data_IF_524955859756
#
_entry.id   IF_524955859756
#
_cell.length_a   1.000
_cell.length_b   1.000
_cell.length_c   1.000
_cell.angle_alpha   90.00
_cell.angle_beta   90.00
_cell.angle_gamma   90.00
#
_symmetry.space_group_name_H-M   'P 1'
#
loop_
_entity.id
_entity.type
_entity.pdbx_description
1 polymer ?
#
# COMPACT_ATOMS: atom_id res chain seq x y z
N UNK A 1 3.56 -41.83 -1.75
CA UNK A 1 2.24 -41.36 -2.39
C UNK A 1 2.08 -39.38 -2.21
N UNK A 2 2.36 -39.27 -2.97
CA UNK A 2 2.78 -37.47 -3.28
C UNK A 2 1.26 -37.28 -4.11
N UNK A 3 0.95 -36.45 -3.60
CA UNK A 3 -0.40 -35.68 -4.19
C UNK A 3 -0.19 -33.97 -3.85
N UNK A 4 -0.24 -33.50 -5.00
CA UNK A 4 0.46 -32.50 -5.06
C UNK A 4 -1.09 -31.59 -4.71
N UNK A 5 -0.80 -31.02 -4.17
CA UNK A 5 -2.25 -29.19 -3.46
C UNK A 5 -2.03 -28.73 -5.05
N UNK A 6 -3.28 -28.81 -5.29
CA UNK A 6 -3.32 -27.42 -6.49
C UNK A 6 -2.99 -26.17 -6.55
N UNK A 7 -2.70 -25.95 -7.84
CA UNK A 7 -2.63 -24.81 -8.52
C UNK A 7 -4.04 -24.19 -8.57
N UNK A 8 -4.43 -23.31 -8.26
CA UNK A 8 -5.47 -22.21 -8.85
C UNK A 8 -4.81 -20.70 -8.15
N UNK A 9 -5.26 -19.56 -8.70
CA UNK A 9 -5.50 -19.55 -9.79
C UNK A 9 -4.93 -18.28 -10.92
N UNK A 10 -5.13 -18.54 -12.06
CA UNK A 10 -4.44 -17.63 -13.26
C UNK A 10 -5.12 -16.80 -13.56
N UNK A 11 -5.48 -15.90 -12.45
CA UNK A 11 -6.36 -15.13 -12.57
C UNK A 11 -6.00 -13.74 -12.44
N UNK A 12 -6.14 -12.86 -13.50
CA UNK A 12 -5.50 -11.55 -14.19
C UNK A 12 -6.20 -10.62 -13.38
N UNK A 13 -5.87 -10.51 -11.97
CA UNK A 13 -6.82 -9.86 -10.56
C UNK A 13 -6.01 -8.32 -10.87
N UNK A 14 -6.92 -7.40 -10.79
CA UNK A 14 -6.01 -5.98 -10.90
C UNK A 14 -5.95 -5.81 -9.31
N UNK A 15 -4.60 -6.43 -8.81
CA UNK A 15 -4.10 -6.01 -7.56
C UNK A 15 -4.11 -4.74 -7.67
N UNK A 16 -5.06 -4.55 -6.12
CA UNK A 16 -5.22 -3.00 -5.87
C UNK A 16 -3.92 -2.25 -5.75
N UNK A 17 -4.13 -1.16 -6.32
CA UNK A 17 -2.86 -0.03 -6.55
C UNK A 17 -2.82 1.41 -5.88
N UNK A 18 -3.97 1.46 -5.07
CA UNK A 18 -4.84 2.32 -4.23
C UNK A 18 -5.24 2.17 -3.72
N UNK A 19 -5.48 3.36 -2.47
CA UNK A 19 -6.06 3.18 -1.36
C UNK A 19 -7.09 4.16 -0.54
N UNK A 20 -7.95 4.93 -1.64
CA UNK A 20 -8.93 5.93 -1.86
C UNK A 20 -9.43 6.34 0.10
N UNK A 21 -10.39 5.32 0.25
CA UNK A 21 -10.87 4.93 1.68
C UNK A 21 -9.89 5.13 2.45
N UNK A 22 -8.39 5.14 2.49
CA UNK A 22 -7.47 5.41 3.71
C UNK A 22 -7.28 7.22 4.22
N UNK A 23 -7.88 7.95 3.46
CA UNK A 23 -7.98 9.44 3.32
C UNK A 23 -8.26 10.00 4.76
N UNK A 24 -7.57 10.54 5.57
CA UNK A 24 -8.24 10.92 7.36
C UNK A 24 -7.94 9.86 7.85
N UNK A 25 -7.40 8.39 8.01
CA UNK A 25 -6.93 7.71 8.32
C UNK A 25 -5.44 7.69 9.60
N UNK A 26 -5.21 7.57 10.41
CA UNK A 26 -4.20 7.92 11.19
C UNK A 26 -3.10 7.15 10.67
N UNK A 27 -1.70 6.95 10.57
CA UNK A 27 -1.14 6.78 9.36
C UNK A 27 -0.56 5.19 9.73
N UNK A 28 -0.52 4.66 11.00
CA UNK A 28 0.28 3.34 11.17
C UNK A 28 -1.16 2.68 10.86
N UNK A 29 -2.64 2.70 11.58
CA UNK A 29 -3.83 2.42 11.08
C UNK A 29 -3.99 1.91 9.63
N UNK A 30 -3.54 3.26 8.72
CA UNK A 30 -3.41 2.81 7.46
C UNK A 30 -2.43 1.61 6.72
N UNK A 31 -1.30 1.99 7.24
CA UNK A 31 -0.35 1.12 6.98
C UNK A 31 -0.62 -0.54 7.09
N UNK A 32 -1.24 -0.98 8.34
CA UNK A 32 -1.77 -2.17 8.44
C UNK A 32 -2.61 -2.59 7.53
N UNK A 33 -4.02 -1.52 7.58
CA UNK A 33 -4.31 -1.87 6.41
C UNK A 33 -4.03 -2.23 4.85
N UNK A 34 -3.05 -1.76 4.71
CA UNK A 34 -2.06 -1.74 3.19
C UNK A 34 -1.75 -2.86 3.16
N UNK A 35 -0.62 -3.75 4.40
CA UNK A 35 -0.16 -4.70 4.87
C UNK A 35 -0.76 -5.94 4.49
N UNK A 36 -2.15 -5.97 5.50
CA UNK A 36 -3.37 -6.97 4.74
C UNK A 36 -3.80 -6.92 3.24
N UNK A 37 -4.17 -6.09 2.92
CA UNK A 37 -4.67 -6.09 1.26
C UNK A 37 -3.28 -6.22 0.48
N UNK A 38 -2.53 -6.11 0.72
CA UNK A 38 -0.92 -6.01 -0.37
C UNK A 38 0.11 -6.38 0.63
N UNK A 39 0.19 -7.67 1.14
CA UNK A 39 1.15 -8.03 2.11
C UNK A 39 2.46 -8.54 1.14
N UNK A 40 2.76 -7.80 -0.30
CA UNK A 40 3.76 -8.28 -1.02
C UNK A 40 3.99 -6.97 -1.47
N UNK A 41 4.11 -5.69 -0.63
CA UNK A 41 4.61 -4.19 -0.91
C UNK A 41 4.69 -3.84 -0.01
N UNK A 42 5.46 -2.98 0.55
CA UNK A 42 6.69 -2.07 1.42
C UNK A 42 6.10 -0.45 1.40
N UNK A 43 5.43 -0.10 2.72
CA UNK A 43 4.91 1.08 2.82
C UNK A 43 5.90 2.29 3.08
N UNK A 44 5.40 3.03 2.86
CA UNK A 44 6.96 3.82 2.75
C UNK A 44 6.27 5.43 3.60
N UNK A 45 6.37 6.00 4.57
CA UNK A 45 5.58 7.10 5.38
C UNK A 45 6.70 8.46 4.87
N UNK A 46 5.93 9.69 4.62
CA UNK A 46 5.79 10.93 4.54
C UNK A 46 5.11 12.08 5.21
N UNK A 47 5.49 12.56 5.73
CA UNK A 47 4.95 13.58 6.50
C UNK A 47 5.59 15.53 5.46
N UNK A 48 3.80 15.79 5.14
CA UNK A 48 4.44 17.01 4.69
C UNK A 48 5.42 18.05 5.36
N UNK A 49 6.11 18.83 4.71
CA UNK A 49 6.45 19.24 3.13
C UNK A 49 7.16 18.25 2.65
N UNK A 50 7.66 17.38 3.11
CA UNK A 50 8.90 16.86 2.93
C UNK A 50 8.92 15.87 1.32
N UNK A 51 10.04 16.19 0.66
CA UNK A 51 9.94 15.90 -1.09
C UNK A 51 9.60 14.52 -1.09
N UNK A 52 8.87 14.08 -1.85
CA UNK A 52 8.45 12.88 -2.08
C UNK A 52 9.62 12.08 -3.26
N UNK A 53 9.48 11.12 -3.32
CA UNK A 53 10.47 10.04 -4.33
C UNK A 53 9.89 10.40 -5.49
N UNK A 54 10.55 10.44 -6.82
CA UNK A 54 10.16 10.63 -8.35
C UNK A 54 10.61 9.41 -9.30
N UNK A 55 10.89 8.16 -8.61
CA UNK A 55 11.26 7.25 -9.30
C UNK A 55 9.93 6.31 -9.09
N UNK A 56 9.33 5.56 -9.91
CA UNK A 56 8.40 4.14 -9.34
C UNK A 56 9.11 3.58 -9.05
N UNK A 57 8.40 2.89 -7.74
CA UNK A 57 8.31 0.86 -7.62
C UNK A 57 7.32 0.52 -7.44
N UNK A 58 6.83 -0.92 -7.94
CA UNK A 58 5.89 -1.75 -8.04
C UNK A 58 5.68 -2.15 -6.72
N UNK A 59 6.78 -1.85 -5.53
CA UNK A 59 6.14 -3.27 -4.94
C UNK A 59 6.43 -1.84 -3.49
N UNK A 60 6.08 -0.52 -3.84
CA UNK A 60 6.16 0.39 -2.46
C UNK A 60 5.16 0.97 -3.13
N UNK A 61 4.58 1.05 -1.40
CA UNK A 61 3.32 2.20 -1.38
C UNK A 61 3.42 3.62 -0.42
N UNK A 62 3.60 4.61 -1.19
CA UNK A 62 3.78 5.57 -0.52
C UNK A 62 2.37 6.76 -0.01
N UNK A 63 2.78 6.60 1.15
CA UNK A 63 1.60 6.68 2.72
C UNK A 63 2.00 8.11 2.79
N UNK A 64 1.11 9.06 2.78
CA UNK A 64 1.41 10.85 3.22
C UNK A 64 0.80 11.14 3.76
N UNK A 65 1.35 11.60 5.05
CA UNK A 65 0.30 12.42 6.17
C UNK A 65 0.30 13.77 6.57
N UNK A 66 -0.27 14.63 7.47
CA UNK A 66 0.03 15.74 8.00
C UNK A 66 0.96 15.74 9.03
N UNK A 67 1.17 16.58 10.08
CA UNK A 67 1.68 16.95 11.00
C UNK A 67 1.41 16.19 12.29
N UNK A 68 -0.15 15.60 12.28
CA UNK A 68 -0.85 14.75 13.04
C UNK A 68 -0.78 13.72 12.63
N UNK A 69 0.02 13.09 11.93
CA UNK A 69 0.10 11.68 11.17
C UNK A 69 -1.40 11.20 10.29
N UNK A 70 -2.25 12.20 10.13
CA UNK A 70 -3.52 12.21 9.64
C UNK A 70 -2.99 11.76 7.72
N UNK A 71 -3.36 10.64 6.90
CA UNK A 71 -3.36 10.76 5.83
C UNK A 71 -3.91 11.83 5.06
N UNK A 72 -3.23 12.39 4.27
CA UNK A 72 -4.01 13.69 3.53
C UNK A 72 -3.71 13.49 1.77
N UNK A 73 -3.08 12.24 1.41
CA UNK A 73 -3.13 11.59 -0.18
C UNK A 73 -3.35 10.50 -0.13
N UNK A 74 -4.54 10.32 -1.18
CA UNK A 74 -4.38 8.36 -1.34
C UNK A 74 -3.35 7.77 -1.63
N UNK A 75 -2.92 6.51 -0.80
CA UNK A 75 -1.89 6.42 -1.08
C UNK A 75 -2.15 5.16 -2.39
N UNK A 76 -0.87 4.97 -2.81
CA UNK A 76 -0.23 4.88 -4.32
C UNK A 76 0.68 3.84 -4.36
N UNK A 77 0.56 2.78 -4.90
CA UNK A 77 1.76 2.30 -5.70
C UNK A 77 2.74 3.05 -6.20
N UNK A 78 4.26 3.25 -6.00
CA UNK A 78 5.07 4.45 -6.12
C UNK A 78 6.94 4.54 -6.21
#
# INVERSE_FOLDING_TARGET
MGRAMPAGDDGGDDLKTSWPELVGFEMLNAADRINIDRPDVSVAFYVLPTPLPTDYDANRVILVGDDRSVVVRTPVIG
#
